data_IF_446299237558
#
_entry.id   IF_446299237558
#
_cell.length_a   1.000
_cell.length_b   1.000
_cell.length_c   1.000
_cell.angle_alpha   90.00
_cell.angle_beta   90.00
_cell.angle_gamma   90.00
#
_symmetry.space_group_name_H-M   'P 1'
#
loop_
_entity.id
_entity.type
_entity.pdbx_description
1 polymer ?
#
# COMPACT_ATOMS: atom_id res chain seq x y z
N UNK A 1 3.25 8.58 -14.15
CA UNK A 1 3.39 7.22 -14.35
C UNK A 1 4.13 6.90 -13.04
N UNK A 2 3.59 5.60 -12.94
CA UNK A 2 4.07 4.50 -12.05
C UNK A 2 4.67 3.89 -12.60
N UNK A 3 5.87 3.39 -11.87
CA UNK A 3 7.57 2.49 -12.48
C UNK A 3 7.63 1.06 -11.76
N UNK A 4 6.99 0.14 -10.86
CA UNK A 4 6.54 -0.93 -10.23
C UNK A 4 6.99 -1.80 -11.12
N UNK A 5 8.06 -2.67 -11.39
CA UNK A 5 8.06 -4.43 -11.04
C UNK A 5 7.08 -5.26 -10.49
N UNK A 6 6.89 -6.42 -11.33
CA UNK A 6 6.15 -6.60 -10.48
C UNK A 6 6.35 -8.40 -10.72
N UNK A 7 7.09 -9.23 -10.66
CA UNK A 7 7.21 -10.47 -10.61
C UNK A 7 5.93 -11.64 -11.15
N UNK A 8 5.91 -12.06 -12.05
CA UNK A 8 5.00 -13.01 -12.82
C UNK A 8 5.86 -14.54 -12.37
N UNK A 9 5.09 -15.24 -11.70
CA UNK A 9 5.12 -16.81 -11.18
C UNK A 9 3.58 -17.76 -12.14
N UNK A 10 3.49 -18.13 -12.81
CA UNK A 10 2.33 -18.85 -12.89
C UNK A 10 2.03 -20.20 -11.24
N UNK A 11 1.20 -20.12 -11.23
CA UNK A 11 0.61 -21.31 -10.15
C UNK A 11 0.83 -22.50 -10.57
N UNK A 12 1.20 -23.46 -10.33
CA UNK A 12 1.16 -24.79 -11.44
C UNK A 12 -0.51 -25.40 -10.92
N UNK A 13 -1.12 -25.84 -11.30
CA UNK A 13 -2.30 -26.20 -11.36
C UNK A 13 -2.95 -25.30 -10.74
N UNK A 14 -3.45 -24.27 -10.89
CA UNK A 14 -4.20 -23.12 -10.75
C UNK A 14 -5.79 -23.76 -10.81
N UNK A 15 -6.26 -23.47 -10.11
CA UNK A 15 -7.98 -23.89 -10.16
C UNK A 15 -8.69 -21.86 -9.32
N UNK A 16 -9.82 -21.57 -9.93
CA UNK A 16 -10.30 -20.58 -8.78
C UNK A 16 -10.83 -21.21 -7.53
N UNK A 17 -10.91 -20.18 -6.75
CA UNK A 17 -11.46 -20.57 -5.60
C UNK A 17 -12.77 -19.76 -5.55
N UNK A 18 -14.15 -19.94 -4.27
CA UNK A 18 -14.82 -19.41 -4.01
C UNK A 18 -14.50 -17.82 -3.59
N UNK A 19 -13.38 -17.83 -2.36
CA UNK A 19 -12.70 -16.84 -1.78
C UNK A 19 -11.35 -17.07 -2.28
N UNK A 20 -10.82 -15.44 -2.10
CA UNK A 20 -9.06 -15.34 -2.83
C UNK A 20 -9.31 -14.80 -4.04
N UNK A 21 -7.61 -14.50 -4.02
CA UNK A 21 -7.57 -13.79 -5.45
C UNK A 21 -6.87 -14.66 -6.68
N UNK A 22 -8.66 -14.63 -7.49
CA UNK A 22 -8.20 -15.78 -8.92
C UNK A 22 -7.23 -15.32 -9.85
N UNK A 23 -6.02 -15.08 -9.66
CA UNK A 23 -5.10 -14.92 -10.99
C UNK A 23 -4.05 -15.50 -11.53
N UNK A 24 -3.98 -16.80 -10.99
CA UNK A 24 -3.48 -17.46 -11.62
C UNK A 24 -1.76 -17.74 -11.16
N UNK A 25 -1.65 -16.36 -10.10
CA UNK A 25 -0.13 -15.97 -9.51
C UNK A 25 0.42 -17.05 -8.79
N UNK A 26 1.33 -17.78 -8.50
CA UNK A 26 2.00 -18.22 -7.62
C UNK A 26 2.52 -17.00 -6.20
N UNK A 27 2.00 -16.48 -5.51
CA UNK A 27 2.13 -15.22 -5.26
C UNK A 27 3.53 -15.47 -3.91
N UNK A 28 3.69 -16.69 -3.52
CA UNK A 28 4.21 -17.27 -2.60
C UNK A 28 5.86 -17.44 -3.50
N UNK A 29 5.91 -17.82 -4.38
CA UNK A 29 7.12 -18.09 -5.24
C UNK A 29 7.68 -15.89 -5.92
N UNK A 30 6.65 -15.35 -6.05
CA UNK A 30 6.76 -14.00 -6.11
C UNK A 30 7.09 -12.96 -5.18
N UNK A 31 7.20 -13.52 -3.73
CA UNK A 31 7.22 -13.17 -2.55
C UNK A 31 8.32 -12.37 -2.26
N UNK A 32 8.43 -11.14 -1.65
CA UNK A 32 9.77 -10.74 -1.42
C UNK A 32 10.56 -10.99 -0.58
N UNK A 33 12.07 -11.52 -0.39
CA UNK A 33 12.47 -12.09 0.14
C UNK A 33 13.15 -11.23 1.49
N UNK A 34 13.05 -11.72 2.62
CA UNK A 34 13.72 -11.07 3.84
C UNK A 34 15.35 -10.74 3.89
N UNK A 35 15.46 -10.40 2.13
CA UNK A 35 16.99 -9.86 2.06
C UNK A 35 17.09 -8.31 1.72
N UNK A 36 18.27 -7.78 2.45
CA UNK A 36 18.46 -6.52 2.96
C UNK A 36 18.82 -5.57 1.47
N UNK A 37 19.98 -6.60 0.41
CA UNK A 37 20.06 -6.04 -0.86
C UNK A 37 18.84 -6.27 -2.18
N UNK A 38 18.41 -7.26 -1.83
CA UNK A 38 17.39 -7.65 -2.99
C UNK A 38 16.17 -6.42 -2.52
N UNK A 39 15.58 -6.38 -1.38
CA UNK A 39 14.80 -4.63 -0.79
C UNK A 39 15.35 -3.60 -1.29
N UNK A 40 16.30 -3.04 -1.16
CA UNK A 40 17.15 -2.07 -1.40
C UNK A 40 16.92 -1.63 -2.69
N UNK A 41 17.36 -2.79 -3.34
CA UNK A 41 17.21 -2.67 -5.11
C UNK A 41 16.28 -2.53 -5.92
N UNK A 42 15.07 -3.41 -5.12
CA UNK A 42 13.11 -3.29 -5.60
C UNK A 42 13.13 -1.93 -5.29
N UNK A 43 12.94 -1.57 -4.38
CA UNK A 43 12.49 -0.07 -3.70
C UNK A 43 13.26 1.10 -4.54
N UNK A 44 14.72 0.72 -4.76
CA UNK A 44 15.15 1.79 -5.62
C UNK A 44 14.55 1.74 -7.38
N UNK A 45 14.50 0.69 -7.81
CA UNK A 45 13.59 0.75 -9.07
C UNK A 45 11.98 1.00 -9.03
N UNK A 46 11.70 0.85 -7.34
CA UNK A 46 10.35 1.53 -7.73
C UNK A 46 9.91 3.15 -7.53
N UNK A 47 9.48 3.64 -8.71
CA UNK A 47 9.48 4.91 -8.76
C UNK A 47 8.30 5.87 -9.38
N UNK A 48 8.12 6.74 -8.99
CA UNK A 48 7.18 7.48 -9.42
C UNK A 48 7.10 8.96 -10.29
N UNK A 49 6.37 9.17 -11.25
CA UNK A 49 6.25 10.93 -12.02
C UNK A 49 5.78 11.45 -12.23
N UNK A 50 5.13 12.77 -12.61
CA UNK A 50 4.15 13.50 -13.67
C UNK A 50 4.91 13.56 -14.54
N UNK A 51 4.27 13.39 -15.19
CA UNK A 51 4.52 13.55 -16.68
C UNK A 51 4.20 14.38 -17.88
N UNK A 52 4.08 15.50 -18.21
CA UNK A 52 3.48 15.91 -19.56
C UNK A 52 4.66 15.24 -20.50
N UNK A 53 3.23 14.58 -21.52
CA UNK A 53 3.08 14.03 -22.85
C UNK A 53 2.98 14.69 -24.12
N UNK A 54 3.42 14.74 -24.99
CA UNK A 54 3.12 15.17 -25.85
C UNK A 54 2.36 14.51 -27.05
N UNK A 55 0.68 14.48 -26.99
CA UNK A 55 0.70 13.00 -27.83
C UNK A 55 0.69 12.87 -29.69
N UNK A 56 0.80 14.69 -29.88
CA UNK A 56 1.05 15.16 -31.33
C UNK A 56 2.13 14.24 -32.04
N UNK A 57 3.88 14.87 -30.88
CA UNK A 57 5.07 14.74 -31.05
C UNK A 57 5.58 13.41 -30.41
N UNK A 58 4.49 12.73 -29.69
CA UNK A 58 5.28 11.72 -28.66
C UNK A 58 6.09 11.48 -27.89
N UNK A 59 5.93 12.24 -27.28
CA UNK A 59 7.33 13.03 -26.84
C UNK A 59 6.94 13.48 -25.19
N UNK A 60 8.39 13.13 -24.32
CA UNK A 60 8.36 13.66 -22.65
C UNK A 60 8.56 15.51 -23.17
N UNK A 61 7.71 16.09 -22.50
CA UNK A 61 7.90 17.45 -22.40
C UNK A 61 8.80 17.74 -21.38
N UNK A 62 8.32 17.62 -20.42
CA UNK A 62 8.78 17.55 -19.10
C UNK A 62 8.06 16.43 -17.97
N UNK A 63 9.35 16.43 -17.24
CA UNK A 63 8.72 15.65 -15.90
C UNK A 63 9.44 15.92 -14.56
N UNK A 64 8.17 15.90 -13.50
CA UNK A 64 8.79 15.69 -12.36
C UNK A 64 8.68 14.51 -11.44
N UNK A 65 10.20 13.45 -11.03
CA UNK A 65 10.23 12.94 -10.43
C UNK A 65 9.69 13.02 -8.88
N UNK A 66 8.81 11.72 -8.35
CA UNK A 66 8.51 11.13 -7.01
C UNK A 66 8.74 9.94 -6.74
N UNK A 67 9.38 10.04 -5.10
CA UNK A 67 10.28 9.11 -4.66
C UNK A 67 9.47 7.98 -4.27
N UNK A 68 8.15 7.76 -5.23
CA UNK A 68 7.76 6.26 -4.98
C UNK A 68 6.49 6.63 -5.93
N UNK A 69 5.82 5.37 -6.36
CA UNK A 69 4.25 5.29 -7.34
C UNK A 69 2.81 6.17 -6.37
N UNK A 70 2.37 5.34 -7.25
CA UNK A 70 1.08 5.46 -6.14
C UNK A 70 0.37 7.23 -6.17
N UNK A 71 1.07 7.95 -6.69
CA UNK A 71 0.73 9.59 -6.52
C UNK A 71 -0.78 9.61 -7.27
N UNK A 72 -1.37 10.86 -7.39
CA UNK A 72 -2.92 11.05 -7.16
C UNK A 72 -3.33 11.52 -8.91
N UNK A 73 -4.35 11.48 -9.28
CA UNK A 73 -5.08 12.21 -10.67
C UNK A 73 -4.36 13.16 -10.35
N UNK A 74 -4.42 13.89 -12.00
CA UNK A 74 -3.98 15.33 -11.99
C UNK A 74 -5.35 16.24 -12.57
N UNK A 75 -5.19 17.43 -12.18
CA UNK A 75 -6.01 18.43 -12.96
C UNK A 75 -5.61 19.47 -13.65
N UNK A 76 -5.70 19.95 -14.62
CA UNK A 76 -5.08 20.64 -15.58
C UNK A 76 -5.49 22.02 -15.82
N UNK A 77 -5.71 23.03 -15.88
CA UNK A 77 -6.55 24.81 -15.65
C UNK A 77 -6.20 25.45 -16.66
N UNK A 78 -7.14 26.26 -17.25
CA UNK A 78 -6.80 27.35 -18.53
C UNK A 78 -5.77 28.72 -18.06
N UNK A 79 -5.34 28.63 -16.55
CA UNK A 79 -4.82 29.58 -16.11
C UNK A 79 -3.28 28.78 -16.26
N UNK A 80 -2.93 28.04 -16.53
CA UNK A 80 -1.74 27.41 -16.63
C UNK A 80 -0.85 26.56 -15.50
N UNK A 81 -2.18 25.84 -14.98
CA UNK A 81 -2.07 25.12 -13.88
C UNK A 81 -2.09 23.62 -13.81
N UNK A 82 -1.17 23.10 -13.13
CA UNK A 82 -1.37 21.51 -13.31
C UNK A 82 -1.49 21.12 -11.56
N UNK A 83 -2.88 20.88 -11.08
CA UNK A 83 -2.51 20.23 -9.85
C UNK A 83 -2.45 18.82 -9.43
N UNK A 84 -1.83 18.32 -8.66
CA UNK A 84 -1.65 16.54 -8.26
C UNK A 84 -1.39 16.75 -6.80
N UNK A 85 -1.87 15.66 -6.50
CA UNK A 85 -1.15 15.13 -4.96
C UNK A 85 -0.43 14.18 -4.79
N UNK A 86 0.26 14.04 -3.90
CA UNK A 86 1.43 12.70 -4.22
C UNK A 86 1.40 11.88 -3.09
N UNK A 87 2.56 10.39 -2.97
CA UNK A 87 2.45 9.57 -2.14
C UNK A 87 3.44 10.25 -0.87
N UNK A 88 4.04 11.39 -0.64
CA UNK A 88 4.80 12.19 -0.07
C UNK A 88 4.21 13.35 0.87
N UNK A 89 2.20 13.14 0.71
CA UNK A 89 2.16 13.79 1.64
C UNK A 89 1.59 15.35 1.21
N UNK A 90 2.06 15.74 0.01
CA UNK A 90 1.80 16.97 -0.71
C UNK A 90 0.70 17.04 -1.70
N UNK A 91 -0.14 18.70 -1.50
CA UNK A 91 -0.59 19.10 -2.62
C UNK A 91 0.23 19.99 -3.22
N UNK A 92 0.15 19.83 -4.90
CA UNK A 92 1.19 20.56 -5.04
C UNK A 92 0.20 21.09 -6.50
N UNK A 93 0.82 22.86 -7.05
CA UNK A 93 0.31 23.43 -7.96
C UNK A 93 1.88 23.14 -8.88
N UNK A 94 1.94 23.20 -10.21
CA UNK A 94 2.74 23.03 -11.12
C UNK A 94 2.57 24.17 -11.99
N UNK A 95 3.22 24.64 -12.93
CA UNK A 95 3.81 25.34 -14.13
C UNK A 95 3.24 24.34 -14.84
N UNK A 96 1.97 24.34 -16.32
CA UNK A 96 1.79 23.62 -17.04
C UNK A 96 2.17 23.44 -17.97
N UNK A 97 3.23 24.43 -18.47
CA UNK A 97 4.31 24.29 -19.62
C UNK A 97 5.89 23.78 -19.23
N UNK A 98 6.13 23.90 -18.27
CA UNK A 98 7.78 23.79 -17.94
C UNK A 98 7.58 22.68 -16.43
N UNK A 99 6.46 22.58 -15.81
CA UNK A 99 6.57 21.56 -14.80
C UNK A 99 7.41 22.17 -13.44
N UNK A 100 7.25 23.43 -13.11
CA UNK A 100 8.08 24.34 -12.12
C UNK A 100 7.16 24.19 -10.63
N UNK A 101 7.01 23.60 -10.25
CA UNK A 101 6.58 24.05 -8.86
C UNK A 101 6.87 25.30 -8.35
N UNK A 102 4.92 25.79 -8.20
CA UNK A 102 5.02 26.90 -8.02
C UNK A 102 4.16 26.92 -6.77
N UNK A 103 3.67 25.93 -6.18
CA UNK A 103 2.55 26.35 -5.05
C UNK A 103 2.79 24.67 -4.30
N UNK A 104 2.80 24.63 -2.73
CA UNK A 104 2.60 22.87 -1.78
C UNK A 104 1.58 23.28 -1.03
N UNK A 105 1.16 22.28 -0.65
CA UNK A 105 0.78 22.26 1.01
C UNK A 105 0.89 20.88 1.51
N UNK A 106 1.60 20.75 2.50
CA UNK A 106 1.44 19.12 3.14
C UNK A 106 0.04 18.88 3.98
N UNK A 107 -0.31 18.01 3.27
CA UNK A 107 -1.61 17.16 3.27
C UNK A 107 -1.95 16.39 4.97
N UNK A 108 -0.54 15.94 5.00
CA UNK A 108 -0.54 14.79 6.62
C UNK A 108 -0.55 13.37 5.69
N UNK A 109 -1.17 13.05 4.44
CA UNK A 109 -1.98 11.79 4.13
C UNK A 109 -1.15 11.81 2.78
N UNK A 110 -1.23 10.47 1.92
CA UNK A 110 -0.87 10.55 0.55
C UNK A 110 -2.62 10.68 -0.16
N UNK A 111 -2.38 11.20 -1.09
CA UNK A 111 -3.18 11.82 -2.02
C UNK A 111 -3.39 10.70 -3.79
N UNK A 112 -4.14 9.68 -3.50
CA UNK A 112 -4.43 9.09 -4.89
C UNK A 112 -5.74 9.10 -5.93
N UNK A 113 -6.97 10.42 -5.01
CA UNK A 113 -7.73 10.89 -5.71
C UNK A 113 -7.20 12.08 -6.50
N UNK A 114 -7.91 12.49 -7.87
CA UNK A 114 -7.89 13.72 -8.98
C UNK A 114 -7.64 14.70 -8.23
N UNK A 115 -7.41 16.13 -8.24
CA UNK A 115 -8.65 17.13 -7.73
C UNK A 115 -9.89 17.53 -8.82
N UNK A 116 -10.43 18.43 -8.29
CA UNK A 116 -11.65 19.14 -8.72
C UNK A 116 -11.38 20.49 -8.59
N UNK A 117 -12.11 21.32 -9.66
CA UNK A 117 -11.94 22.89 -9.34
C UNK A 117 -13.52 23.37 -9.94
N UNK A 118 -13.73 24.42 -9.10
CA UNK A 118 -15.25 25.11 -9.68
C UNK A 118 -15.32 26.29 -9.08
N UNK A 119 -16.31 27.16 -9.06
CA UNK A 119 -16.67 28.73 -8.42
C UNK A 119 -17.23 28.04 -7.99
N UNK A 120 -17.73 29.34 -6.49
CA UNK A 120 -19.08 29.90 -5.71
C UNK A 120 -18.95 31.21 -6.08
N UNK A 121 -20.10 31.71 -6.51
CA UNK A 121 -19.97 33.58 -6.43
C UNK A 121 -18.81 33.76 -7.10
N UNK A 122 -18.55 33.66 -7.91
CA UNK A 122 -17.37 34.17 -8.82
C UNK A 122 -16.10 34.10 -8.35
N UNK A 123 -16.01 33.15 -7.26
CA UNK A 123 -14.73 32.79 -6.30
C UNK A 123 -14.39 31.17 -6.71
N UNK A 124 -13.08 31.22 -6.98
CA UNK A 124 -12.72 29.70 -7.17
C UNK A 124 -12.15 29.15 -6.78
N UNK A 125 -12.79 27.91 -6.39
CA UNK A 125 -12.03 26.59 -5.40
C UNK A 125 -11.62 25.57 -6.27
N UNK A 126 -10.28 24.78 -5.17
CA UNK A 126 -9.92 23.89 -5.96
C UNK A 126 -9.57 22.27 -4.69
N UNK A 127 -10.61 21.70 -4.85
CA UNK A 127 -10.93 20.65 -4.15
C UNK A 127 -9.80 19.39 -3.97
N UNK A 128 -10.11 18.69 -3.00
CA UNK A 128 -9.28 17.34 -3.24
C UNK A 128 -9.42 16.38 -2.14
N UNK A 129 -9.90 15.05 -2.29
CA UNK A 129 -9.95 14.02 -1.40
C UNK A 129 -8.84 13.41 -0.97
N UNK A 130 -8.43 13.90 0.16
CA UNK A 130 -6.74 13.42 0.58
C UNK A 130 -7.22 11.87 1.49
N UNK A 131 -6.59 10.93 1.33
CA UNK A 131 -6.64 9.56 1.23
C UNK A 131 -5.54 8.94 0.96
N UNK A 132 -4.73 7.87 1.88
CA UNK A 132 -3.84 6.69 1.19
C UNK A 132 -4.54 5.74 1.16
N UNK A 133 -5.12 4.72 -0.13
CA UNK A 133 -5.45 3.72 0.16
C UNK A 133 -5.47 3.18 -1.42
N UNK A 134 -6.05 1.94 -1.89
CA UNK A 134 -6.12 1.55 -2.90
C UNK A 134 -5.21 0.03 -3.22
N UNK A 135 -4.88 -0.37 -4.02
CA UNK A 135 -4.29 -1.90 -4.11
C UNK A 135 -2.35 -1.21 -3.60
N UNK A 136 -1.88 -0.44 -4.05
CA UNK A 136 -0.56 -0.47 -3.76
C UNK A 136 -1.04 -0.24 -2.02
N UNK A 137 -1.50 0.21 -1.17
CA UNK A 137 -1.23 0.69 0.12
C UNK A 137 -1.54 -1.09 1.18
N UNK A 138 -1.99 -1.41 0.47
CA UNK A 138 -2.16 -2.76 0.71
C UNK A 138 -1.29 -4.14 0.27
N UNK A 139 -1.42 -4.11 -0.75
CA UNK A 139 -0.91 -5.57 -1.49
C UNK A 139 0.89 -5.84 -1.54
N UNK A 140 1.93 -4.78 -1.99
CA UNK A 140 3.04 -4.56 -2.28
C UNK A 140 3.95 -4.91 -1.05
N UNK A 141 3.32 -4.72 -0.10
CA UNK A 141 4.31 -5.17 1.07
C UNK A 141 4.90 -3.93 1.24
N UNK A 142 6.48 -4.62 1.66
CA UNK A 142 7.61 -3.35 1.72
C UNK A 142 7.31 -2.21 0.73
N UNK A 143 7.23 -2.41 -0.44
CA UNK A 143 6.98 -1.74 -1.67
C UNK A 143 6.38 -0.32 -1.40
N UNK A 144 5.60 -0.55 -0.44
CA UNK A 144 4.31 0.47 0.03
C UNK A 144 5.11 1.78 0.59
N UNK A 145 6.33 1.24 1.37
CA UNK A 145 6.73 2.31 2.36
C UNK A 145 7.78 3.22 1.19
N UNK A 146 8.07 2.73 -0.06
CA UNK A 146 9.25 3.84 -0.71
C UNK A 146 8.77 4.86 -0.53
N UNK A 147 7.88 5.65 -0.72
CA UNK A 147 7.74 7.39 -0.06
C UNK A 147 7.87 7.39 0.96
N UNK A 148 8.00 6.55 2.47
CA UNK A 148 7.80 6.69 3.72
C UNK A 148 6.40 5.73 4.01
N UNK A 149 6.34 5.69 5.68
CA UNK A 149 4.88 5.23 5.96
C UNK A 149 4.11 6.09 6.04
N UNK A 150 3.39 5.74 5.14
CA UNK A 150 1.77 7.03 4.62
C UNK A 150 0.97 6.68 5.67
N UNK A 151 0.28 7.25 6.63
CA UNK A 151 -0.62 6.53 7.46
C UNK A 151 -2.18 7.67 6.65
N UNK A 152 -3.18 6.43 6.45
CA UNK A 152 -4.57 7.10 5.94
C UNK A 152 -5.07 8.29 6.70
N UNK A 153 -4.82 9.44 6.15
CA UNK A 153 -5.79 10.44 7.36
C UNK A 153 -7.07 11.37 6.03
N UNK A 154 -8.09 10.34 6.12
CA UNK A 154 -9.54 11.04 5.81
C UNK A 154 -9.86 12.53 5.25
N UNK A 155 -9.77 13.41 3.92
CA UNK A 155 -10.14 14.94 4.23
C UNK A 155 -10.66 15.26 2.90
N UNK A 156 -11.64 15.95 3.03
CA UNK A 156 -11.55 16.85 2.01
C UNK A 156 -10.93 18.13 2.25
N UNK A 157 -10.44 18.54 1.89
CA UNK A 157 -9.33 19.67 1.08
C UNK A 157 -9.53 20.68 0.40
N UNK A 158 -10.22 21.90 0.79
CA UNK A 158 -10.74 23.14 -0.33
C UNK A 158 -9.81 23.93 -0.16
N UNK A 159 -9.22 24.70 -1.37
CA UNK A 159 -8.36 25.72 -1.31
C UNK A 159 -8.99 27.01 -2.00
N UNK A 160 -8.48 27.88 -1.68
CA UNK A 160 -8.84 29.64 -2.45
C UNK A 160 -7.75 30.29 -2.30
N UNK A 161 -7.71 31.58 -2.91
CA UNK A 161 -6.94 32.52 -2.65
C UNK A 161 -7.04 33.31 -1.70
N UNK A 162 -5.75 33.55 -0.66
CA UNK A 162 -6.28 34.03 0.29
C UNK A 162 -6.89 33.37 1.95
N UNK A 163 -7.06 31.99 1.62
CA UNK A 163 -7.24 30.83 2.80
C UNK A 163 -6.80 30.83 3.66
N UNK A 164 -6.69 30.97 4.98
CA UNK A 164 -6.03 29.96 6.11
C UNK A 164 -6.37 29.38 7.11
N UNK A 165 -7.26 28.67 6.35
CA UNK A 165 -6.93 27.43 7.25
C UNK A 165 -6.45 26.79 7.58
N UNK A 166 -5.90 25.87 8.76
CA UNK A 166 -4.90 24.87 9.02
C UNK A 166 -5.08 23.79 9.19
N UNK A 167 -4.78 22.66 9.04
CA UNK A 167 -4.85 21.78 9.14
C UNK A 167 -4.20 21.28 11.04
N UNK A 168 -4.91 20.53 11.29
CA UNK A 168 -4.70 19.97 13.45
C UNK A 168 -3.04 19.54 12.99
N UNK A 169 -2.36 19.41 14.14
CA UNK A 169 -1.25 18.97 14.40
C UNK A 169 -0.83 17.76 13.62
N UNK A 170 -0.14 17.20 13.18
CA UNK A 170 -0.01 16.12 12.20
C UNK A 170 0.43 14.64 13.84
N UNK A 171 -0.54 13.66 13.15
CA UNK A 171 0.00 12.35 14.25
C UNK A 171 0.62 11.44 13.97
N UNK A 172 1.98 10.93 14.55
CA UNK A 172 2.60 9.93 14.00
C UNK A 172 2.43 8.61 14.09
N UNK A 173 3.09 7.65 13.10
CA UNK A 173 2.55 6.44 12.62
C UNK A 173 3.14 5.54 14.06
N UNK A 174 2.84 5.42 14.68
CA UNK A 174 2.84 3.80 15.89
C UNK A 174 3.13 2.80 15.28
N UNK A 175 3.58 1.64 15.41
CA UNK A 175 3.78 0.50 14.72
C UNK A 175 3.86 -0.24 16.42
N UNK A 176 3.37 -1.53 16.47
CA UNK A 176 3.16 -2.65 17.94
C UNK A 176 4.40 -3.07 17.41
N UNK A 177 5.19 -3.24 18.77
CA UNK A 177 6.58 -4.19 18.71
C UNK A 177 6.57 -5.33 17.74
N UNK A 178 7.49 -5.83 17.21
CA UNK A 178 7.86 -6.85 16.39
C UNK A 178 8.24 -8.07 17.00
N UNK A 179 7.02 -8.76 18.08
CA UNK A 179 7.71 -9.83 18.95
C UNK A 179 7.04 -10.91 18.32
N UNK A 180 6.96 -12.07 17.44
CA UNK A 180 6.79 -13.19 17.01
C UNK A 180 7.39 -14.26 18.50
N UNK A 181 6.40 -14.92 18.65
CA UNK A 181 6.43 -16.28 19.49
C UNK A 181 7.42 -17.30 18.82
N UNK A 182 8.05 -18.39 19.13
CA UNK A 182 8.71 -19.13 18.85
C UNK A 182 8.00 -20.12 17.72
N UNK A 183 8.85 -19.80 16.64
CA UNK A 183 8.57 -21.24 15.44
C UNK A 183 8.57 -22.51 15.83
N UNK A 184 6.98 -23.32 15.61
CA UNK A 184 6.69 -24.52 15.96
C UNK A 184 6.51 -25.75 15.01
N UNK A 185 6.32 -24.70 13.21
CA UNK A 185 5.88 -25.25 12.39
C UNK A 185 7.18 -25.94 11.68
N UNK A 186 6.58 -26.94 11.12
CA UNK A 186 7.87 -27.71 10.03
C UNK A 186 7.86 -26.45 8.66
N UNK A 187 9.00 -27.56 8.05
CA UNK A 187 9.35 -26.55 6.97
C UNK A 187 8.10 -27.15 5.61
N UNK A 188 7.97 -27.63 5.62
CA UNK A 188 6.38 -28.29 4.78
C UNK A 188 5.39 -27.36 5.17
N UNK A 189 4.81 -27.46 6.07
CA UNK A 189 3.77 -26.53 7.17
C UNK A 189 3.95 -25.35 6.90
N UNK A 190 5.00 -24.29 6.90
CA UNK A 190 5.88 -22.94 6.69
C UNK A 190 5.49 -22.92 5.01
N UNK A 191 5.94 -23.72 4.45
CA UNK A 191 5.92 -23.53 3.18
C UNK A 191 4.28 -23.49 1.96
N UNK A 192 3.66 -24.43 2.95
CA UNK A 192 1.75 -24.48 2.17
C UNK A 192 1.67 -23.46 2.85
N UNK A 193 1.58 -22.98 4.11
CA UNK A 193 1.64 -21.25 4.94
C UNK A 193 1.81 -20.34 4.02
N UNK A 194 2.99 -20.12 3.16
CA UNK A 194 3.23 -18.94 2.35
C UNK A 194 2.11 -19.29 1.51
N UNK A 195 1.96 -20.27 0.54
CA UNK A 195 0.75 -20.46 -0.88
C UNK A 195 -0.24 -19.49 -0.35
N UNK A 196 -0.75 -20.27 0.39
CA UNK A 196 -1.91 -19.83 1.11
C UNK A 196 -2.22 -18.43 1.49
N UNK A 197 -1.34 -17.92 2.18
CA UNK A 197 -0.99 -16.56 2.73
C UNK A 197 -1.25 -15.82 1.65
N UNK A 198 0.09 -16.04 0.58
CA UNK A 198 0.02 -14.84 -0.93
C UNK A 198 -1.30 -15.41 -1.48
N UNK A 199 -1.83 -15.95 -1.71
CA UNK A 199 -3.43 -16.47 -2.58
C UNK A 199 -4.47 -15.79 -1.72
N UNK A 200 -4.50 -15.84 -0.36
CA UNK A 200 -5.72 -15.43 0.81
C UNK A 200 -6.17 -14.08 1.53
N UNK A 201 -4.60 -13.50 1.75
CA UNK A 201 -4.23 -12.90 3.17
C UNK A 201 -3.43 -11.70 2.28
N UNK A 202 -2.24 -12.06 1.18
CA UNK A 202 -1.59 -11.09 0.88
C UNK A 202 -2.21 -9.92 0.35
N UNK A 203 -3.46 -9.97 -0.59
CA UNK A 203 -4.01 -8.91 -1.00
C UNK A 203 -3.89 -7.71 -0.39
N UNK A 204 -4.83 -8.08 0.73
CA UNK A 204 -5.01 -7.13 2.19
C UNK A 204 -3.56 -6.79 3.11
N UNK A 205 -3.44 -8.00 3.67
CA UNK A 205 -2.19 -7.94 4.67
C UNK A 205 -0.75 -7.89 3.98
N UNK A 206 -0.68 -7.69 2.60
CA UNK A 206 0.67 -7.28 1.82
C UNK A 206 1.34 -8.25 1.84
N UNK A 207 2.27 -8.39 0.69
CA UNK A 207 3.02 -9.15 0.49
C UNK A 207 4.31 -9.81 1.29
N UNK A 208 4.52 -10.80 1.53
CA UNK A 208 5.11 -11.96 2.35
C UNK A 208 4.87 -11.24 3.81
N UNK A 209 3.64 -11.39 4.05
CA UNK A 209 3.17 -10.98 5.36
C UNK A 209 3.94 -9.44 6.17
N UNK A 210 4.12 -8.54 4.98
CA UNK A 210 4.59 -7.43 5.42
C UNK A 210 3.39 -6.54 4.95
N UNK A 211 2.87 -5.96 5.83
CA UNK A 211 1.51 -5.10 5.75
C UNK A 211 1.56 -3.69 5.80
N UNK A 212 1.23 -2.52 4.95
CA UNK A 212 1.20 -1.35 4.63
C UNK A 212 1.11 -0.72 6.08
N UNK A 213 0.35 0.37 5.90
CA UNK A 213 0.27 1.32 6.82
C UNK A 213 -1.85 1.76 7.30
N UNK A 214 -1.99 1.23 6.19
CA UNK A 214 -3.88 0.65 6.53
C UNK A 214 -4.42 -0.50 6.89
N UNK A 215 -3.91 -1.24 6.77
CA UNK A 215 -4.61 -2.40 7.20
C UNK A 215 -3.34 -3.45 8.43
N UNK A 216 -3.87 -3.89 9.31
CA UNK A 216 -3.06 -4.66 10.16
C UNK A 216 -1.82 -5.31 9.96
N UNK A 217 -0.93 -5.19 10.43
CA UNK A 217 0.66 -5.90 9.80
C UNK A 217 0.48 -7.29 10.96
N UNK A 218 0.18 -8.18 9.76
CA UNK A 218 -0.14 -9.53 11.04
C UNK A 218 1.10 -10.18 11.91
N UNK A 219 2.38 -9.94 11.47
CA UNK A 219 3.64 -10.00 12.18
C UNK A 219 3.67 -9.64 13.24
N UNK A 220 2.71 -8.24 13.70
CA UNK A 220 2.87 -7.54 14.86
C UNK A 220 1.39 -7.60 15.90
N UNK A 221 0.66 -8.79 14.89
CA UNK A 221 -0.66 -9.26 16.00
C UNK A 221 -0.36 -10.44 16.92
N UNK A 222 -1.18 -9.59 18.67
CA UNK A 222 -1.09 -10.43 19.23
C UNK A 222 -1.67 -12.10 19.32
N UNK A 223 -2.18 -12.07 18.46
CA UNK A 223 -3.24 -12.97 17.65
C UNK A 223 -2.09 -13.94 17.10
N UNK A 224 -0.96 -13.96 16.77
CA UNK A 224 -0.14 -14.97 16.24
C UNK A 224 0.14 -15.92 17.50
N UNK A 225 0.56 -15.31 18.22
CA UNK A 225 1.25 -16.18 19.69
C UNK A 225 0.16 -17.30 19.98
N UNK A 226 -1.25 -17.24 19.78
CA UNK A 226 -1.96 -17.98 20.20
C UNK A 226 -2.88 -18.85 18.76
N UNK A 227 -2.77 -20.20 18.63
CA UNK A 227 -4.02 -20.76 17.62
C UNK A 227 -5.21 -20.87 17.57
N UNK A 228 -5.49 -20.82 18.54
CA UNK A 228 -7.49 -20.97 18.83
C UNK A 228 -7.75 -19.21 18.58
N UNK A 229 -6.86 -18.33 18.95
CA UNK A 229 -7.16 -16.67 18.95
C UNK A 229 -7.23 -16.07 17.34
N UNK A 230 -6.25 -16.72 16.87
CA UNK A 230 -6.32 -16.55 15.29
C UNK A 230 -6.76 -17.21 14.42
N UNK A 231 -7.56 -18.62 14.73
CA UNK A 231 -8.39 -19.50 14.28
C UNK A 231 -9.85 -19.00 14.39
N UNK A 232 -10.33 -17.94 15.91
CA UNK A 232 -11.76 -17.30 15.53
C UNK A 232 -11.55 -16.04 14.38
N UNK A 233 -10.39 -15.72 14.21
CA UNK A 233 -10.17 -14.75 13.70
C UNK A 233 -10.47 -15.23 12.20
N UNK A 234 -9.87 -15.77 11.88
CA UNK A 234 -9.32 -16.38 10.36
C UNK A 234 -10.27 -17.26 9.45
N UNK A 235 -10.73 -18.58 10.64
CA UNK A 235 -11.83 -19.75 9.98
C UNK A 235 -12.98 -18.86 10.79
N UNK A 236 -13.53 -18.77 11.57
CA UNK A 236 -14.37 -18.16 12.58
C UNK A 236 -15.43 -16.98 11.74
N UNK A 237 -14.22 -15.92 11.69
CA UNK A 237 -15.05 -14.88 10.89
C UNK A 237 -15.01 -13.84 11.96
N UNK A 238 -14.43 -13.75 13.36
CA UNK A 238 -14.98 -12.90 14.29
C UNK A 238 -14.61 -11.82 14.30
N UNK A 239 -14.38 -11.07 13.10
CA UNK A 239 -13.96 -9.57 12.81
C UNK A 239 -14.73 -9.29 11.40
N UNK A 240 -15.24 -10.14 10.62
CA UNK A 240 -16.13 -9.95 9.51
C UNK A 240 -16.80 -8.67 9.58
N UNK A 241 -17.54 -8.20 10.80
CA UNK A 241 -18.67 -6.47 10.23
C UNK A 241 -17.46 -5.95 10.26
N UNK A 242 -15.85 -5.72 10.83
CA UNK A 242 -14.88 -4.88 10.59
C UNK A 242 -14.52 -4.82 9.14
N UNK A 243 -14.81 -6.11 8.13
CA UNK A 243 -14.58 -6.23 6.87
C UNK A 243 -13.03 -7.25 6.70
N UNK A 244 -12.86 -8.21 7.82
CA UNK A 244 -12.20 -9.28 7.91
C UNK A 244 -12.61 -10.63 8.11
N UNK A 245 -12.94 -10.82 6.57
CA UNK A 245 -13.55 -12.01 6.36
C UNK A 245 -13.25 -13.47 6.94
N UNK A 246 -14.44 -14.51 7.67
CA UNK A 246 -13.71 -15.62 7.62
C UNK A 246 -13.23 -16.47 6.44
N UNK A 247 -12.60 -17.76 6.69
CA UNK A 247 -12.12 -18.59 5.41
C UNK A 247 -12.19 -19.99 5.27
N UNK A 248 -13.00 -20.42 6.10
CA UNK A 248 -14.09 -21.92 7.05
C UNK A 248 -14.33 -22.26 5.59
N UNK A 249 -14.40 -22.25 4.13
CA UNK A 249 -15.40 -22.35 3.15
C UNK A 249 -14.66 -23.02 2.41
N UNK A 250 -13.23 -22.57 2.65
CA UNK A 250 -12.35 -22.36 1.31
C UNK A 250 -10.63 -23.43 2.47
N UNK A 251 -10.78 -22.74 3.27
CA UNK A 251 -9.25 -23.33 3.92
C UNK A 251 -9.81 -24.51 5.39
N UNK A 252 -9.15 -25.48 5.54
CA UNK A 252 -8.85 -26.22 6.28
C UNK A 252 -8.23 -25.68 7.63
N UNK A 253 -8.94 -26.01 8.60
CA UNK A 253 -8.06 -25.56 10.00
C UNK A 253 -6.75 -25.65 10.25
N UNK A 254 -6.18 -26.94 9.14
CA UNK A 254 -4.58 -27.16 9.38
C UNK A 254 -3.96 -26.61 8.44
N UNK A 255 -4.78 -25.70 7.47
CA UNK A 255 -4.40 -24.80 6.23
C UNK A 255 -3.86 -23.35 6.88
N UNK A 256 -5.23 -22.86 7.82
CA UNK A 256 -5.13 -21.53 8.84
C UNK A 256 -4.06 -21.77 9.69
N UNK A 257 -3.32 -23.06 10.44
CA UNK A 257 -2.38 -22.64 10.99
C UNK A 257 -1.45 -22.57 10.56
N UNK A 258 -1.27 -23.49 9.40
CA UNK A 258 -0.04 -23.62 8.75
C UNK A 258 0.45 -22.24 8.21
N UNK A 259 -0.99 -21.08 7.96
CA UNK A 259 -0.76 -19.94 7.38
C UNK A 259 -0.19 -19.11 8.68
N UNK A 260 -0.27 -19.12 10.19
CA UNK A 260 0.09 -18.65 11.16
C UNK A 260 1.45 -18.79 11.35
N UNK A 261 1.92 -20.13 11.19
CA UNK A 261 3.36 -20.60 11.32
C UNK A 261 4.15 -19.75 10.14
N UNK A 262 3.69 -19.26 8.63
CA UNK A 262 4.11 -18.78 8.10
C UNK A 262 4.51 -17.07 8.19
N UNK A 263 3.54 -16.25 8.74
CA UNK A 263 3.20 -14.94 9.52
C UNK A 263 4.46 -15.25 10.90
N UNK A 264 4.61 -15.91 11.51
CA UNK A 264 5.52 -15.98 12.38
C UNK A 264 7.16 -16.16 12.05
N UNK A 265 7.15 -16.92 10.98
CA UNK A 265 8.03 -17.03 10.37
C UNK A 265 8.96 -16.22 9.64
N UNK A 266 8.08 -15.00 8.81
CA UNK A 266 8.18 -13.82 8.26
C UNK A 266 8.81 -12.64 9.40
N UNK A 267 7.87 -12.60 10.75
CA UNK A 267 8.22 -11.77 11.70
C UNK A 267 10.20 -12.05 12.68
N UNK A 268 10.21 -13.37 12.17
CA UNK A 268 11.52 -13.89 12.76
C UNK A 268 12.39 -13.04 11.67
N UNK A 269 12.70 -13.20 10.19
CA UNK A 269 13.13 -12.88 9.72
C UNK A 269 13.08 -11.72 9.79
N UNK A 270 12.02 -10.51 9.63
CA UNK A 270 12.23 -9.06 10.10
C UNK A 270 12.64 -8.93 11.13
N UNK A 271 12.66 -9.67 12.08
CA UNK A 271 13.41 -9.17 13.13
C UNK A 271 14.53 -9.13 13.07
N UNK A 272 15.36 -10.46 12.62
CA UNK A 272 16.47 -10.27 13.11
C UNK A 272 16.84 -9.49 11.22
N UNK A 273 16.59 -8.77 10.63
CA UNK A 273 16.99 -8.02 9.70
C UNK A 273 17.09 -6.62 10.58
N UNK A 274 16.27 -6.12 11.73
CA UNK A 274 16.38 -4.91 12.88
C UNK A 274 17.41 -5.03 13.78
N UNK A 275 18.05 -6.06 14.20
CA UNK A 275 19.09 -6.04 15.30
C UNK A 275 20.45 -6.12 14.81
N UNK A 276 20.28 -5.73 13.09
CA UNK A 276 21.98 -5.74 12.71
C UNK A 276 21.91 -4.96 12.37
#
# INVERSE_FOLDING_TARGET
>A
AQEAGFPYVPEAHWQEAAQGFNTGIDFAAAAMPADPKVRAAVMAATKGALIAWDPIAQQERWRVAFKGPWNGGVLATGGGLVFQGNAAKEFVAYDAVSGVKLWSSSVQTGITAAPVTYSIKGEQYVAVLAGWGGIWALAPGILSEVAGPVRNVSRLLVYRLGGSAQLPPESHVTRPPLDPPATTGTPEQIAEGGRQYGRFCGGCHGDAAYAGTVLPDLRRSALIADGKAWASVVHDGALRDQGMVGFAKVLSPQQIESIRQYVIKRAHEDKALRDK
#
